data_IF_439998700486
#
_entry.id   IF_439998700486
#
_cell.length_a   1.000
_cell.length_b   1.000
_cell.length_c   1.000
_cell.angle_alpha   90.00
_cell.angle_beta   90.00
_cell.angle_gamma   90.00
#
_symmetry.space_group_name_H-M   'P 1'
#
loop_
_entity.id
_entity.type
_entity.pdbx_description
1 polymer ?
#
# COMPACT_ATOMS: atom_id res chain seq x y z
N UNK A 1 -25.97 8.75 -1.17
CA UNK A 1 -24.67 9.81 -1.01
C UNK A 1 -23.82 8.78 0.02
N UNK A 2 -24.18 7.86 0.70
CA UNK A 2 -23.56 6.80 1.29
C UNK A 2 -22.13 5.65 0.42
N UNK A 3 -22.33 5.48 -0.20
CA UNK A 3 -21.76 5.05 -2.23
C UNK A 3 -20.29 5.81 -1.70
N UNK A 4 -20.20 7.22 -2.34
CA UNK A 4 -19.27 7.91 -2.16
C UNK A 4 -18.78 8.09 -0.83
N UNK A 5 -18.64 8.05 0.42
CA UNK A 5 -18.72 8.31 1.72
C UNK A 5 -17.77 7.04 1.99
N UNK A 6 -18.27 5.28 1.51
CA UNK A 6 -18.14 4.15 1.74
C UNK A 6 -16.83 4.10 0.73
N UNK A 7 -17.06 4.62 -0.20
CA UNK A 7 -15.65 4.89 -1.37
C UNK A 7 -14.48 5.25 -0.96
N UNK A 8 -14.67 6.57 -0.30
CA UNK A 8 -14.06 7.51 0.28
C UNK A 8 -13.18 6.93 1.39
N UNK A 9 -13.75 6.06 2.20
CA UNK A 9 -13.50 5.94 3.69
C UNK A 9 -12.52 4.35 3.17
N UNK A 10 -12.77 3.76 2.36
CA UNK A 10 -12.30 2.21 1.90
C UNK A 10 -10.49 2.87 0.98
N UNK A 11 -11.21 3.96 0.12
CA UNK A 11 -9.57 4.33 -0.27
C UNK A 11 -8.29 5.03 0.73
N UNK A 12 -9.30 5.58 1.71
CA UNK A 12 -8.61 6.09 2.79
C UNK A 12 -8.17 5.20 3.79
N UNK A 13 -8.05 3.95 4.28
CA UNK A 13 -7.92 2.31 4.90
C UNK A 13 -6.69 2.12 3.81
N UNK A 14 -7.02 1.67 2.56
CA UNK A 14 -5.84 1.21 1.94
C UNK A 14 -4.65 2.32 1.61
N UNK A 15 -4.74 3.47 1.47
CA UNK A 15 -3.71 4.21 1.96
C UNK A 15 -2.59 4.02 3.47
N UNK A 16 -3.76 4.12 4.39
CA UNK A 16 -3.02 3.78 5.68
C UNK A 16 -2.14 2.65 5.68
N UNK A 17 -3.06 1.38 5.28
CA UNK A 17 -2.52 0.46 5.31
C UNK A 17 -1.08 0.44 4.47
N UNK A 18 -0.95 0.59 3.35
CA UNK A 18 -0.11 0.90 2.30
C UNK A 18 1.07 1.82 2.92
N UNK A 19 1.17 2.75 3.44
CA UNK A 19 1.92 3.36 4.58
C UNK A 19 2.43 2.73 5.64
N UNK A 20 1.71 1.95 6.32
CA UNK A 20 1.72 1.13 7.59
C UNK A 20 2.91 0.24 7.07
N UNK A 21 2.38 -0.55 5.90
CA UNK A 21 3.63 -1.86 4.92
C UNK A 21 4.82 -0.95 4.36
N UNK A 22 4.72 0.31 3.81
CA UNK A 22 6.05 0.65 3.41
C UNK A 22 6.88 0.89 4.79
N UNK A 23 6.24 1.33 5.78
CA UNK A 23 7.30 1.96 7.29
C UNK A 23 7.79 0.70 7.38
N UNK A 24 7.14 -0.43 7.54
CA UNK A 24 7.72 -1.70 8.04
C UNK A 24 8.78 -2.28 7.26
N UNK A 25 8.90 -2.15 5.73
CA UNK A 25 9.33 -2.54 4.82
C UNK A 25 10.86 -1.62 5.33
N UNK A 26 10.82 -0.30 5.21
CA UNK A 26 11.91 0.48 5.37
C UNK A 26 12.83 0.38 6.55
N UNK A 27 11.72 0.12 7.51
CA UNK A 27 12.36 -0.18 8.67
C UNK A 27 13.08 -1.56 8.98
N UNK A 28 12.55 -2.66 8.09
CA UNK A 28 12.94 -3.75 8.51
C UNK A 28 14.55 -3.29 7.27
N UNK A 29 14.63 -3.17 6.41
CA UNK A 29 15.81 -2.26 5.51
C UNK A 29 16.90 -1.64 6.08
N UNK A 30 16.82 -0.93 7.28
CA UNK A 30 17.17 0.06 8.26
C UNK A 30 18.16 -1.43 9.38
N UNK A 31 17.62 -2.23 9.70
CA UNK A 31 17.62 -3.57 10.64
C UNK A 31 18.98 -3.95 10.05
N UNK A 32 18.57 -4.62 8.67
CA UNK A 32 19.27 -4.97 7.53
C UNK A 32 20.61 -4.44 7.19
N UNK A 33 20.77 -3.03 7.74
CA UNK A 33 21.76 -2.19 7.55
C UNK A 33 21.92 -1.42 5.81
N UNK A 34 21.01 -1.24 5.71
CA UNK A 34 20.46 -0.21 3.90
C UNK A 34 21.33 0.65 4.51
N UNK A 35 21.69 1.68 3.17
CA UNK A 35 21.45 3.21 3.50
C UNK A 35 20.62 3.74 3.24
N UNK A 36 20.51 4.90 3.82
CA UNK A 36 19.28 5.81 4.00
C UNK A 36 18.38 5.88 2.65
N UNK A 37 18.95 6.43 1.55
CA UNK A 37 18.56 6.15 0.09
C UNK A 37 17.85 4.73 -0.43
N UNK A 38 18.43 3.46 0.16
CA UNK A 38 18.18 1.93 -0.07
C UNK A 38 17.05 2.11 0.43
N UNK A 39 16.77 2.10 1.86
CA UNK A 39 15.65 2.14 2.49
C UNK A 39 14.41 3.14 2.25
N UNK A 40 14.02 4.05 2.14
CA UNK A 40 13.34 4.48 1.18
C UNK A 40 12.92 3.75 -0.33
N UNK A 41 13.86 3.96 -0.76
CA UNK A 41 13.69 3.05 -2.55
C UNK A 41 12.81 1.97 -1.67
N UNK A 42 13.29 0.98 -0.97
CA UNK A 42 12.36 -0.20 -0.57
C UNK A 42 11.09 0.22 0.03
N UNK A 43 10.85 0.69 0.72
CA UNK A 43 9.79 1.21 1.58
C UNK A 43 9.02 1.52 -0.10
N UNK A 44 9.36 2.50 -0.91
CA UNK A 44 8.38 3.04 -1.86
C UNK A 44 7.84 1.84 -2.95
N UNK A 45 8.60 0.84 -2.99
CA UNK A 45 8.51 -0.75 -3.89
C UNK A 45 7.41 -0.99 -3.14
N UNK A 46 7.42 -1.13 -1.86
CA UNK A 46 6.65 -1.94 -0.77
C UNK A 46 5.08 -0.81 -0.87
N UNK A 47 4.91 -0.30 -0.68
CA UNK A 47 3.91 0.91 -0.98
C UNK A 47 3.40 0.77 -2.37
N UNK A 48 3.80 0.98 -3.60
CA UNK A 48 3.48 0.80 -4.86
C UNK A 48 3.12 -0.72 -5.20
N UNK A 49 3.56 -1.84 -4.87
CA UNK A 49 3.01 -3.49 -4.60
C UNK A 49 1.85 -3.13 -3.82
N UNK A 50 2.07 -2.80 -2.72
CA UNK A 50 0.43 -3.01 -1.61
C UNK A 50 -0.75 -2.01 -2.64
N UNK A 51 -0.27 -0.95 -3.44
CA UNK A 51 -1.14 -0.63 -3.89
C UNK A 51 -1.75 -0.91 -5.17
N UNK A 52 -0.89 -1.81 -6.03
CA UNK A 52 -0.75 -2.33 -7.42
C UNK A 52 -2.01 -3.96 -7.05
N UNK A 53 -1.75 -4.44 -5.77
CA UNK A 53 -2.24 -5.80 -5.28
C UNK A 53 -3.80 -5.33 -5.57
N UNK A 54 -4.08 -3.68 -4.52
CA UNK A 54 -5.58 -3.43 -3.86
C UNK A 54 -6.12 -3.03 -5.66
N UNK A 55 -5.66 -2.88 -6.67
CA UNK A 55 -5.87 -2.45 -7.97
C UNK A 55 -6.44 -3.44 -8.62
N UNK A 56 -5.42 -4.78 -8.62
CA UNK A 56 -5.66 -6.46 -9.37
C UNK A 56 -6.90 -6.47 -8.37
N UNK A 57 -7.11 -6.72 -6.80
CA UNK A 57 -8.55 -7.41 -6.70
C UNK A 57 -9.79 -6.27 -6.44
N UNK A 58 -9.34 -4.93 -6.44
CA UNK A 58 -10.33 -4.58 -6.82
C UNK A 58 -10.89 -4.55 -8.71
N UNK A 59 -10.19 -5.05 -9.43
CA UNK A 59 -10.52 -5.36 -11.05
C UNK A 59 -10.92 -7.13 -10.66
N UNK A 60 -10.39 -7.88 -9.87
CA UNK A 60 -11.20 -9.52 -10.03
C UNK A 60 -12.51 -9.06 -9.68
N UNK A 61 -12.59 -8.62 -8.20
CA UNK A 61 -14.39 -8.65 -7.82
C UNK A 61 -15.06 -7.47 -8.96
N UNK A 62 -14.66 -6.74 -9.75
CA UNK A 62 -15.53 -6.29 -10.89
C UNK A 62 -15.62 -7.24 -11.65
N UNK A 63 -14.77 -8.61 -11.92
CA UNK A 63 -14.92 -8.86 -12.96
C UNK A 63 -15.95 -10.49 -12.42
N UNK A 64 -15.99 -10.57 -11.31
CA UNK A 64 -16.85 -11.76 -10.65
C UNK A 64 -17.72 -11.25 -10.26
N UNK A 65 -18.62 -9.85 -10.21
CA UNK A 65 -19.97 -9.77 -10.23
C UNK A 65 -20.49 -9.74 -11.74
#
# INVERSE_FOLDING_TARGET
MTQLATALLTIAFVLVVAVLAAAGAGKLARLDGASYPTAIARAAVCFAATLTLATAISGALTAAR
#
